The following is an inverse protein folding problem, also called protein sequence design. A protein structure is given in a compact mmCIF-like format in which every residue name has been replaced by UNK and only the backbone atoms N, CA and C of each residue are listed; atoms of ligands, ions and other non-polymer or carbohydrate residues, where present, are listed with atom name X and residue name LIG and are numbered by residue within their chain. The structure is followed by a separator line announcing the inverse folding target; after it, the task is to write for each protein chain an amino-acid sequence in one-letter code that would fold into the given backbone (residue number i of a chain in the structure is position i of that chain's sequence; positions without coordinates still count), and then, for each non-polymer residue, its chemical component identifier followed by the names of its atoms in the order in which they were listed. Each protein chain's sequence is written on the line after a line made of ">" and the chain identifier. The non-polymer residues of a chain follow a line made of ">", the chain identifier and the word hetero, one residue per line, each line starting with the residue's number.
data_IF_937776958184
#
_entry.id   IF_937776958184
#
_cell.length_a   1.000
_cell.length_b   1.000
_cell.length_c   1.000
_cell.angle_alpha   90.00
_cell.angle_beta   90.00
_cell.angle_gamma   90.00
#
_symmetry.space_group_name_H-M   'P 1'
#
loop_
_entity.id
_entity.type
_entity.pdbx_description
1 polymer ?
#
# COMPACT_ATOMS: atom_id res chain seq x y z
N UNK A 1 24.90 17.02 -0.20
CA UNK A 1 23.79 17.80 -0.30
C UNK A 1 23.23 17.36 -2.02
N UNK A 2 22.26 16.43 -1.92
CA UNK A 2 21.75 17.00 -3.54
C UNK A 2 21.49 17.86 -3.68
N UNK A 3 21.71 18.49 -5.32
CA UNK A 3 21.27 19.54 -6.20
C UNK A 3 19.38 19.37 -6.25
N UNK A 4 18.82 20.26 -5.59
CA UNK A 4 17.59 19.78 -5.83
C UNK A 4 16.54 20.24 -6.96
N UNK A 5 17.70 20.48 -8.21
CA UNK A 5 17.43 20.56 -9.42
C UNK A 5 17.47 19.00 -9.87
N UNK A 6 18.23 18.02 -9.30
CA UNK A 6 18.19 16.85 -9.52
C UNK A 6 17.10 16.16 -8.73
N UNK A 7 17.39 16.37 -7.35
CA UNK A 7 15.75 15.72 -6.49
C UNK A 7 14.58 15.73 -7.61
N UNK A 8 14.48 17.49 -8.42
CA UNK A 8 13.33 17.37 -9.09
C UNK A 8 12.68 16.25 -10.01
N UNK A 9 13.89 16.46 -10.96
CA UNK A 9 14.22 15.34 -12.24
C UNK A 9 14.06 14.04 -11.97
N UNK A 10 14.58 13.51 -11.13
CA UNK A 10 14.35 12.20 -10.74
C UNK A 10 12.83 11.93 -9.88
N UNK A 11 11.94 13.09 -9.58
CA UNK A 11 10.91 12.87 -9.37
C UNK A 11 10.04 12.41 -10.01
N UNK A 12 9.92 13.84 -11.15
CA UNK A 12 9.50 13.67 -12.33
C UNK A 12 9.61 12.79 -13.31
N UNK A 13 10.77 11.41 -12.97
CA UNK A 13 10.96 10.73 -13.75
C UNK A 13 9.94 9.29 -13.55
N UNK A 14 10.08 9.41 -12.19
CA UNK A 14 9.41 8.59 -11.33
C UNK A 14 8.15 8.85 -11.85
N UNK A 15 7.21 10.10 -11.53
CA UNK A 15 6.36 10.26 -12.28
C UNK A 15 5.96 9.50 -13.11
N UNK A 16 6.37 10.08 -14.18
CA UNK A 16 6.22 9.06 -15.59
C UNK A 16 6.68 8.00 -15.94
N UNK A 17 7.23 7.38 -15.18
CA UNK A 17 7.10 5.87 -14.87
C UNK A 17 5.60 5.60 -14.52
N UNK A 18 5.22 5.61 -13.38
CA UNK A 18 4.08 5.53 -12.59
C UNK A 18 2.65 6.05 -13.32
N UNK A 19 2.67 6.39 -14.62
CA UNK A 19 1.94 6.95 -15.44
C UNK A 19 2.06 5.93 -17.02
N UNK A 20 3.14 5.06 -16.65
CA UNK A 20 3.08 4.08 -17.87
C UNK A 20 2.75 2.93 -17.78
N UNK A 21 2.24 1.74 -18.78
CA UNK A 21 2.12 0.02 -18.80
C UNK A 21 3.55 -0.44 -18.81
N UNK A 22 3.74 -1.34 -18.42
CA UNK A 22 5.24 -2.15 -17.58
C UNK A 22 5.22 -2.49 -19.54
N UNK A 23 4.03 -3.08 -20.40
CA UNK A 23 4.44 -3.52 -21.67
C UNK A 23 4.84 -2.06 -22.32
N UNK A 24 5.14 -0.59 -22.16
CA UNK A 24 5.45 0.58 -22.47
C UNK A 24 6.65 0.77 -22.39
N UNK A 25 7.17 0.43 -21.22
CA UNK A 25 8.64 0.59 -20.53
C UNK A 25 9.39 0.30 -21.48
N UNK A 26 10.65 0.69 -22.00
CA UNK A 26 11.74 0.46 -22.52
C UNK A 26 12.68 -0.83 -22.18
N UNK A 27 13.02 -2.41 -22.70
CA UNK A 27 13.37 -3.11 -21.59
C UNK A 27 14.77 -2.22 -21.38
N UNK A 28 15.70 -1.36 -21.34
CA UNK A 28 16.95 -1.03 -21.17
C UNK A 28 16.54 -0.26 -19.34
N UNK A 29 15.56 0.63 -19.85
CA UNK A 29 14.77 1.72 -18.55
C UNK A 29 14.14 0.38 -17.32
N UNK A 30 13.92 -0.53 -17.96
CA UNK A 30 13.33 -1.81 -17.30
C UNK A 30 14.84 -2.78 -16.40
N UNK A 31 15.41 -2.72 -17.20
CA UNK A 31 17.03 -2.78 -16.29
C UNK A 31 17.83 -2.00 -15.46
N UNK A 32 17.85 -0.52 -15.67
CA UNK A 32 18.16 0.57 -15.12
C UNK A 32 17.25 0.41 -13.77
N UNK A 33 16.08 0.37 -13.94
CA UNK A 33 14.88 0.56 -12.68
C UNK A 33 15.59 -0.47 -11.68
N UNK A 34 15.52 -1.78 -12.31
CA UNK A 34 15.99 -3.35 -11.38
C UNK A 34 17.58 -2.44 -10.81
N UNK A 35 18.72 -2.19 -11.20
CA UNK A 35 19.61 -1.64 -10.24
C UNK A 35 19.34 -0.72 -9.40
N UNK A 36 19.02 0.52 -9.97
CA UNK A 36 18.63 1.27 -9.21
C UNK A 36 17.63 0.89 -7.61
N UNK A 37 16.93 0.07 -8.30
CA UNK A 37 16.15 -0.51 -6.58
C UNK A 37 17.06 -1.35 -5.89
N UNK A 38 17.60 -1.98 -5.81
CA UNK A 38 18.52 -2.49 -5.60
C UNK A 38 19.74 -2.22 -4.63
N UNK A 39 20.55 -1.05 -5.33
CA UNK A 39 21.15 -0.02 -4.80
C UNK A 39 19.92 0.52 -3.58
N UNK A 40 18.79 1.55 -4.12
CA UNK A 40 18.51 1.86 -2.90
C UNK A 40 17.94 1.32 -2.01
N UNK A 41 17.43 0.47 -1.90
CA UNK A 41 17.20 -1.08 -0.81
C UNK A 41 18.40 -1.11 -0.05
N UNK A 42 19.76 -1.38 -0.61
CA UNK A 42 20.65 -1.21 0.14
C UNK A 42 21.59 0.10 1.01
N UNK A 43 20.91 1.27 0.38
CA UNK A 43 21.53 2.14 0.68
C UNK A 43 20.68 3.41 1.73
N UNK A 44 19.16 2.84 1.36
CA UNK A 44 18.24 3.96 2.24
C UNK A 44 17.02 3.01 3.10
N UNK A 45 16.89 1.85 2.08
CA UNK A 45 15.62 1.27 3.37
C UNK A 45 16.42 -0.15 4.31
N UNK A 46 16.79 -1.18 3.42
CA UNK A 46 17.65 -1.66 4.88
C UNK A 46 18.59 -3.10 3.94
N UNK A 47 19.84 -3.05 3.98
CA UNK A 47 20.29 -4.36 3.41
C UNK A 47 20.06 -5.12 3.63
N UNK A 48 19.49 -5.86 5.23
CA UNK A 48 18.87 -6.92 5.61
C UNK A 48 17.59 -7.60 4.95
N UNK A 49 16.77 -6.29 4.26
CA UNK A 49 15.48 -6.81 3.55
C UNK A 49 15.94 -7.05 2.55
N UNK A 50 16.78 -6.60 1.41
CA UNK A 50 17.21 -7.99 0.70
C UNK A 50 17.73 -9.16 0.62
N UNK A 51 18.10 -9.57 1.57
CA UNK A 51 18.67 -10.75 1.96
C UNK A 51 17.47 -11.38 2.52
N UNK A 52 16.64 -11.06 3.41
CA UNK A 52 15.54 -11.72 4.17
C UNK A 52 14.35 -11.92 2.59
N UNK A 53 14.47 -10.72 1.47
CA UNK A 53 13.06 -11.34 0.68
C UNK A 53 14.00 -12.61 -0.30
N UNK A 54 13.28 -13.79 -0.27
CA UNK A 54 13.43 -14.81 -1.43
C UNK A 54 13.42 -14.57 -2.89
N UNK A 55 12.50 -13.24 -3.19
CA UNK A 55 12.84 -12.99 -4.53
C UNK A 55 14.24 -12.19 -4.91
N UNK A 56 14.79 -12.08 -4.16
CA UNK A 56 16.30 -11.76 -4.16
C UNK A 56 17.37 -13.01 -4.55
N UNK A 57 17.41 -13.90 -5.37
CA UNK A 57 18.16 -15.20 -5.21
C UNK A 57 19.78 -14.89 -5.39
N UNK A 58 20.72 -13.68 -5.97
CA UNK A 58 21.50 -13.73 -5.37
C UNK A 58 21.97 -12.26 -6.04
N UNK A 59 23.33 -11.95 -5.63
CA UNK A 59 23.89 -10.62 -5.50
C UNK A 59 24.00 -10.21 -6.97
N UNK A 60 23.52 -10.91 -7.87
CA UNK A 60 23.70 -10.68 -9.76
C UNK A 60 22.09 -9.92 -10.32
N UNK A 61 22.25 -9.08 -10.69
CA UNK A 61 20.98 -8.03 -11.19
C UNK A 61 20.10 -8.63 -12.13
N UNK A 62 20.42 -10.10 -12.49
CA UNK A 62 19.29 -10.79 -13.21
C UNK A 62 17.94 -11.80 -12.44
N UNK A 63 18.36 -11.57 -11.36
CA UNK A 63 17.39 -12.77 -10.56
C UNK A 63 16.28 -11.92 -9.89
N UNK A 64 16.67 -10.89 -9.54
CA UNK A 64 15.60 -9.42 -9.18
C UNK A 64 13.93 -9.46 -9.89
N UNK A 65 12.90 -9.82 -9.05
CA UNK A 65 11.49 -9.32 -9.87
C UNK A 65 11.00 -8.29 -9.17
N UNK A 66 10.94 -6.94 -9.77
CA UNK A 66 10.15 -5.71 -9.27
C UNK A 66 8.36 -6.04 -9.31
N UNK A 67 7.67 -6.38 -8.39
CA UNK A 67 6.70 -6.05 -8.41
C UNK A 67 5.80 -4.43 -8.81
N UNK A 68 5.07 -4.73 -9.90
CA UNK A 68 4.71 -3.15 -10.70
C UNK A 68 3.30 -3.21 -10.76
N UNK A 69 2.64 -4.37 -11.70
CA UNK A 69 0.60 -4.76 -11.75
C UNK A 69 0.60 -5.48 -10.77
N UNK A 70 -0.72 -5.88 -10.39
CA UNK A 70 -1.56 -6.59 -9.80
C UNK A 70 -2.96 -6.81 -10.61
N UNK A 71 -3.35 -7.84 -9.91
CA UNK A 71 -5.24 -7.63 -10.67
C UNK A 71 -5.60 -9.60 -10.05
N UNK A 72 -6.88 -9.17 -9.76
CA UNK A 72 -7.78 -10.62 -9.50
C UNK A 72 -7.08 -11.22 -8.18
N UNK A 73 -6.40 -12.41 -8.51
CA UNK A 73 -5.68 -13.36 -7.78
C UNK A 73 -4.22 -13.60 -8.38
N UNK A 74 -3.76 -12.68 -8.84
CA UNK A 74 -2.14 -12.78 -9.77
C UNK A 74 -1.62 -10.83 -9.36
N UNK A 75 -0.03 -10.54 -8.76
CA UNK A 75 0.79 -9.76 -9.44
C UNK A 75 1.10 -10.33 -10.33
N UNK A 76 2.37 -8.86 -10.95
CA UNK A 76 3.13 -9.46 -12.34
C UNK A 76 4.18 -8.46 -11.72
N UNK A 77 5.47 -9.08 -12.52
CA UNK A 77 6.58 -8.25 -12.28
C UNK A 77 6.72 -7.48 -13.73
N UNK A 78 7.82 -6.20 -13.28
CA UNK A 78 7.99 -5.36 -14.34
C UNK A 78 7.98 -5.46 -15.92
N UNK A 79 8.98 -7.25 -16.21
CA UNK A 79 9.00 -7.69 -17.11
C UNK A 79 8.19 -8.68 -17.67
N UNK A 80 6.92 -8.72 -16.84
CA UNK A 80 5.75 -9.34 -17.52
C UNK A 80 5.55 -10.87 -16.96
N UNK A 81 6.65 -11.07 -15.61
CA UNK A 81 6.40 -12.43 -14.91
C UNK A 81 5.16 -12.22 -14.18
N UNK A 82 4.55 -13.54 -13.93
CA UNK A 82 3.04 -13.89 -13.45
C UNK A 82 3.20 -14.87 -12.32
N UNK A 83 2.73 -14.27 -10.82
CA UNK A 83 2.64 -14.88 -9.42
C UNK A 83 1.63 -14.87 -8.95
N UNK A 84 1.03 -16.21 -9.10
CA UNK A 84 -0.12 -16.54 -8.25
C UNK A 84 -0.57 -16.22 -6.68
N UNK A 85 -0.72 -15.00 -6.09
CA UNK A 85 -0.90 -14.75 -4.83
C UNK A 85 -1.50 -15.83 -3.74
N UNK A 86 -0.80 -16.55 -3.40
CA UNK A 86 -1.13 -17.83 -2.53
C UNK A 86 -1.53 -17.11 -1.56
N UNK A 87 -0.52 -15.83 -1.20
CA UNK A 87 -0.61 -15.51 0.52
C UNK A 87 -2.20 -14.72 0.63
N UNK A 88 -2.54 -13.69 -0.21
CA UNK A 88 -3.37 -13.06 -0.14
C UNK A 88 -3.42 -12.01 0.77
N UNK A 89 -1.65 -11.11 0.69
CA UNK A 89 -1.81 -9.78 1.49
C UNK A 89 -1.95 -10.09 3.51
N UNK A 90 -1.77 -11.63 3.64
CA UNK A 90 -2.70 -11.88 4.94
C UNK A 90 -4.03 -11.61 5.33
N UNK A 91 -4.66 -11.42 4.24
CA UNK A 91 -6.27 -11.27 4.44
C UNK A 91 -6.86 -10.35 4.00
N UNK A 92 -5.63 -9.22 3.52
CA UNK A 92 -6.48 -8.01 2.89
C UNK A 92 -6.61 -8.23 1.50
N UNK A 93 -6.50 -9.10 0.46
CA UNK A 93 -7.09 -9.07 -0.99
C UNK A 93 -8.17 -9.88 -0.91
N UNK A 94 -9.02 -10.31 0.06
CA UNK A 94 -10.65 -10.84 -0.16
C UNK A 94 -11.36 -10.64 -1.46
N UNK A 95 -11.26 -9.10 -1.52
CA UNK A 95 -12.38 -8.76 -3.00
C UNK A 95 -10.93 -9.14 -3.92
N UNK A 96 -10.07 -9.96 -4.16
CA UNK A 96 -8.60 -9.53 -4.92
C UNK A 96 -7.72 -8.36 -5.38
N UNK A 97 -6.89 -8.56 -6.17
CA UNK A 97 -5.75 -7.28 -6.53
C UNK A 97 -7.03 -6.35 -7.43
N UNK A 98 -6.70 -5.18 -7.34
CA UNK A 98 -7.18 -3.98 -7.97
C UNK A 98 -8.73 -4.31 -8.51
N UNK A 99 -9.66 -5.12 -7.74
CA UNK A 99 -11.18 -5.03 -8.03
C UNK A 99 -11.42 -3.70 -8.60
N UNK A 100 -11.71 -3.41 -10.42
CA UNK A 100 -12.09 -2.43 -10.76
C UNK A 100 -13.39 -1.70 -10.32
N UNK A 101 -14.12 -2.42 -9.70
CA UNK A 101 -15.45 -1.50 -8.93
C UNK A 101 -14.97 -0.44 -7.86
N UNK A 102 -14.37 -0.86 -7.40
CA UNK A 102 -13.21 -0.64 -5.79
C UNK A 102 -12.32 0.27 -6.51
N UNK A 103 -11.22 0.24 -7.59
CA UNK A 103 -10.74 0.88 -8.16
C UNK A 103 -11.45 2.13 -8.75
N UNK A 104 -12.75 2.03 -9.16
CA UNK A 104 -13.15 2.86 -9.88
C UNK A 104 -13.66 4.15 -8.68
N UNK A 105 -14.71 3.63 -7.72
CA UNK A 105 -15.01 4.41 -6.77
C UNK A 105 -14.02 5.21 -5.94
N UNK A 106 -12.61 4.81 -5.90
CA UNK A 106 -11.64 5.17 -5.14
C UNK A 106 -11.63 6.61 -5.81
N UNK A 107 -11.46 6.78 -7.12
CA UNK A 107 -11.08 7.14 -8.12
C UNK A 107 -11.73 8.56 -8.34
N UNK A 108 -12.89 8.05 -8.21
CA UNK A 108 -14.46 9.06 -7.66
C UNK A 108 -14.43 10.22 -6.94
N UNK A 109 -13.80 9.16 -5.99
CA UNK A 109 -14.15 10.05 -4.73
C UNK A 109 -12.30 11.09 -4.68
N UNK A 110 -10.96 10.23 -5.25
CA UNK A 110 -10.22 11.35 -5.58
C UNK A 110 -10.44 12.48 -6.20
N UNK A 111 -11.23 12.73 -7.32
CA UNK A 111 -11.86 13.54 -8.26
C UNK A 111 -12.10 14.68 -7.64
N UNK A 112 -13.31 13.97 -6.29
CA UNK A 112 -13.97 15.32 -5.98
C UNK A 112 -13.46 15.66 -4.62
N UNK A 113 -12.85 14.51 -3.13
CA UNK A 113 -12.00 14.79 -2.53
C UNK A 113 -11.48 14.07 -2.18
N UNK A 114 -10.24 14.80 -2.35
CA UNK A 114 -9.09 13.62 -2.10
C UNK A 114 -8.62 13.38 0.02
N UNK A 115 -8.62 14.24 0.28
CA UNK A 115 -8.56 14.62 1.65
C UNK A 115 -9.90 15.21 2.30
N UNK A 116 -10.59 14.58 3.63
CA UNK A 116 -11.24 15.60 4.50
C UNK A 116 -10.70 16.68 5.16
N UNK A 117 -10.68 17.45 5.51
CA UNK A 117 -10.67 19.07 6.35
C UNK A 117 -11.03 18.40 7.63
N UNK A 118 -11.99 17.22 8.32
CA UNK A 118 -11.80 17.36 9.70
C UNK A 118 -12.72 18.35 10.24
N UNK A 119 -12.83 19.33 9.88
CA UNK A 119 -13.51 20.36 10.64
C UNK A 119 -15.40 20.14 10.56
N UNK A 120 -15.50 19.77 9.21
CA UNK A 120 -16.88 19.38 9.09
C UNK A 120 -16.96 18.03 8.72
N UNK A 121 -17.90 17.60 9.44
CA UNK A 121 -19.12 15.89 9.10
C UNK A 121 -18.99 15.52 7.80
N UNK A 122 -18.21 14.04 8.06
CA UNK A 122 -17.83 13.84 6.91
C UNK A 122 -19.46 12.81 6.61
N UNK A 123 -20.34 12.81 5.86
CA UNK A 123 -21.29 11.87 5.07
C UNK A 123 -20.82 10.50 4.72
N UNK A 124 -19.62 10.12 4.28
CA UNK A 124 -19.20 8.82 3.92
C UNK A 124 -18.44 8.10 5.32
N UNK A 125 -17.66 8.29 6.11
CA UNK A 125 -17.85 7.93 7.43
C UNK A 125 -19.17 7.51 8.14
N UNK A 126 -20.12 8.37 8.00
CA UNK A 126 -21.06 8.18 8.94
C UNK A 126 -21.96 6.93 8.22
N UNK A 127 -22.19 6.73 6.92
CA UNK A 127 -22.23 5.69 6.44
C UNK A 127 -22.05 4.57 6.19
N UNK A 128 -20.54 4.63 6.07
CA UNK A 128 -19.52 3.58 7.07
C UNK A 128 -19.68 2.96 8.69
N UNK A 129 -19.68 3.74 9.09
CA UNK A 129 -20.22 3.12 10.62
C UNK A 129 -21.39 2.79 10.55
N UNK A 130 -22.47 3.06 9.94
CA UNK A 130 -23.44 2.41 10.05
C UNK A 130 -23.62 1.20 9.33
N UNK A 131 -22.86 0.77 8.35
CA UNK A 131 -22.65 -0.63 7.71
C UNK A 131 -21.88 -1.65 8.37
N UNK A 132 -20.92 -0.91 9.17
CA UNK A 132 -19.98 -1.97 9.50
C UNK A 132 -20.63 -2.31 11.14
N UNK A 133 -21.66 -1.48 11.82
CA UNK A 133 -22.47 -1.99 12.98
C UNK A 133 -23.33 -2.80 12.52
N UNK A 134 -24.45 -2.59 11.49
CA UNK A 134 -25.42 -3.62 10.99
C UNK A 134 -24.71 -5.06 10.79
N UNK A 135 -23.65 -5.14 10.64
CA UNK A 135 -22.75 -6.39 10.11
C UNK A 135 -22.41 -7.06 11.75
N UNK A 136 -22.14 -5.93 12.41
CA UNK A 136 -21.50 -6.88 13.66
C UNK A 136 -22.42 -7.11 14.49
N UNK A 137 -21.79 -8.54 15.85
CA UNK A 137 -22.85 -8.94 16.45
C UNK A 137 -22.83 -8.21 17.26
N UNK A 138 -24.04 -8.67 18.14
CA UNK A 138 -24.41 -8.15 19.72
C UNK A 138 -25.05 -6.45 19.28
N UNK A 139 -24.57 -5.56 20.39
CA UNK A 139 -24.87 -4.83 20.65
C UNK A 139 -23.88 -3.05 19.95
N UNK A 140 -23.05 -3.77 19.76
CA UNK A 140 -21.55 -3.18 19.02
C UNK A 140 -22.12 -1.88 17.66
N UNK A 141 -22.42 -0.61 17.89
CA UNK A 141 -22.61 0.62 16.93
C UNK A 141 -22.08 1.46 17.02
N UNK A 142 -20.78 1.43 17.90
CA UNK A 142 -19.93 2.57 17.58
C UNK A 142 -18.66 2.69 16.80
N UNK A 143 -18.06 2.73 15.66
CA UNK A 143 -16.90 2.72 15.17
C UNK A 143 -16.02 3.90 15.28
N UNK A 144 -14.65 3.24 15.23
CA UNK A 144 -13.33 4.03 15.86
C UNK A 144 -12.27 3.73 14.63
N UNK A 145 -12.41 4.54 13.25
CA UNK A 145 -11.54 4.70 12.03
C UNK A 145 -9.97 5.20 12.19
N UNK A 146 -9.10 4.11 11.88
CA UNK A 146 -7.49 3.97 11.95
C UNK A 146 -7.37 3.83 10.88
N UNK A 147 -6.13 4.25 10.46
CA UNK A 147 -5.10 4.05 9.29
C UNK A 147 -4.44 2.82 8.82
N UNK A 148 -4.71 1.72 9.89
CA UNK A 148 -3.82 0.59 10.23
C UNK A 148 -4.27 -0.43 11.30
N UNK A 149 -4.72 -1.27 11.41
CA UNK A 149 -4.52 -2.82 12.40
C UNK A 149 -3.31 -2.21 13.43
N UNK A 150 -2.55 -1.84 13.39
CA UNK A 150 -1.45 -1.25 14.46
C UNK A 150 -2.29 -0.57 15.35
N UNK A 151 -2.49 0.66 14.70
CA UNK A 151 -3.34 1.54 15.77
C UNK A 151 -4.69 1.39 16.21
N UNK A 152 -5.33 0.44 15.44
CA UNK A 152 -6.76 -0.08 15.94
C UNK A 152 -6.71 -0.76 16.74
N UNK A 153 -5.69 -2.13 17.29
CA UNK A 153 -5.20 -2.46 18.52
C UNK A 153 -4.65 -1.50 19.54
N UNK A 154 -4.17 -0.57 19.20
CA UNK A 154 -3.46 0.37 20.21
C UNK A 154 -4.60 1.10 20.97
N UNK A 155 -5.84 1.81 19.68
CA UNK A 155 -6.54 2.27 20.29
C UNK A 155 -7.49 1.52 21.16
N UNK A 156 -7.79 0.26 20.83
CA UNK A 156 -8.32 -0.66 21.53
C UNK A 156 -8.05 -0.64 23.29
N UNK A 157 -6.75 -1.18 23.16
CA UNK A 157 -5.88 -0.94 24.36
C UNK A 157 -6.28 0.19 25.00
N UNK A 158 -6.06 1.71 24.47
CA UNK A 158 -6.12 2.46 25.65
C UNK A 158 -8.08 3.05 25.73
N UNK A 159 -8.63 2.72 24.73
CA UNK A 159 -9.91 2.42 25.67
C UNK A 159 -10.59 1.92 26.62
N UNK A 160 -9.55 0.08 26.38
CA UNK A 160 -9.98 -0.79 27.68
C UNK A 160 -9.43 -0.13 29.04
N UNK A 161 -7.97 0.27 28.78
CA UNK A 161 -7.48 0.86 29.94
C UNK A 161 -8.48 2.30 30.45
N UNK A 162 -9.15 2.94 29.49
CA UNK A 162 -9.44 4.49 29.67
C UNK A 162 -11.12 3.81 30.66
N UNK A 163 -11.51 2.56 30.22
CA UNK A 163 -12.79 2.42 30.89
C UNK A 163 -12.37 1.90 32.17
N UNK A 164 -11.45 1.23 32.57
CA UNK A 164 -11.10 -0.07 33.52
C UNK A 164 -10.34 1.64 34.79
N UNK A 165 -9.68 2.51 34.41
CA UNK A 165 -9.70 3.78 35.38
C UNK A 165 -8.20 2.97 35.73
N UNK A 166 -7.63 2.01 35.72
CA UNK A 166 -5.91 0.87 35.76
C UNK A 166 -5.34 1.95 35.44
N UNK A 167 -4.97 2.10 35.78
CA UNK A 167 -3.30 2.64 35.22
C UNK A 167 -2.81 1.18 35.71
N UNK A 168 -2.48 0.57 34.59
CA UNK A 168 -1.01 -0.23 34.31
C UNK A 168 0.05 0.40 34.49
N UNK A 169 0.63 -0.33 35.48
CA UNK A 169 1.89 -0.01 36.01
C UNK A 169 3.26 -1.31 35.12
#
# INVERSE_FOLDING_TARGET
>A
MANREQVVRDLDRVIGLIKTDAKDIPAETKQQMMKETIHHFNEYVSPGWLQYRKSVSSETDGDVVLEWEDGGSYFYGLNGEKFLDCLGGFGIYTAGHSEPEIVDVVKAQLNRQGLHSQELIDPLRGYLAKAVADITPGDLKQCFFTNCGTEAVEMALKLARFKDRKSVV
#
